data_IF_969287776220
#
_entry.id   IF_969287776220
#
_cell.length_a   1.000
_cell.length_b   1.000
_cell.length_c   1.000
_cell.angle_alpha   90.00
_cell.angle_beta   90.00
_cell.angle_gamma   90.00
#
_symmetry.space_group_name_H-M   'P 1'
#
loop_
_entity.id
_entity.type
_entity.pdbx_description
1 polymer ?
#
# COMPACT_ATOMS: atom_id res chain seq x y z
N UNK A 1 27.52 -35.71 -56.67
CA UNK A 1 27.65 -34.22 -57.94
C UNK A 1 27.13 -32.75 -57.29
N UNK A 2 28.22 -32.16 -56.71
CA UNK A 2 28.23 -31.03 -56.64
C UNK A 2 27.48 -29.79 -56.95
N UNK A 3 26.58 -29.48 -56.85
CA UNK A 3 25.86 -28.45 -57.84
C UNK A 3 26.03 -27.23 -56.73
N UNK A 4 27.04 -25.96 -56.95
CA UNK A 4 26.91 -24.94 -56.37
C UNK A 4 25.86 -23.81 -56.51
N UNK A 5 25.21 -23.39 -55.16
CA UNK A 5 24.34 -22.34 -55.06
C UNK A 5 25.16 -21.53 -55.99
N UNK A 6 24.71 -20.20 -56.28
CA UNK A 6 25.05 -18.94 -57.10
C UNK A 6 25.22 -18.41 -55.69
N UNK A 7 26.76 -17.96 -55.76
CA UNK A 7 26.84 -16.32 -55.08
C UNK A 7 25.66 -15.99 -54.83
N UNK A 8 25.51 -15.04 -53.53
CA UNK A 8 24.78 -13.92 -53.34
C UNK A 8 25.77 -12.87 -54.05
N UNK A 9 25.05 -12.17 -54.49
CA UNK A 9 24.93 -10.71 -55.16
C UNK A 9 25.73 -9.62 -53.68
N UNK A 10 27.01 -9.66 -54.00
CA UNK A 10 27.80 -8.70 -53.24
C UNK A 10 27.69 -7.34 -53.27
N UNK A 11 26.98 -7.07 -54.81
CA UNK A 11 26.83 -5.85 -55.33
C UNK A 11 25.24 -5.21 -55.09
N UNK A 12 24.66 -5.42 -53.84
CA UNK A 12 23.36 -4.72 -53.73
C UNK A 12 23.62 -3.34 -52.69
N UNK A 13 23.42 -2.06 -53.71
CA UNK A 13 23.97 -0.87 -52.94
C UNK A 13 23.56 -1.07 -51.56
N UNK A 14 23.99 -0.78 -50.42
CA UNK A 14 23.68 -0.26 -49.02
C UNK A 14 22.62 0.60 -49.24
N UNK A 15 21.43 0.51 -49.30
CA UNK A 15 20.05 1.48 -49.04
C UNK A 15 20.69 2.48 -47.63
N UNK A 16 21.23 4.10 -48.53
CA UNK A 16 20.98 4.38 -47.58
C UNK A 16 20.29 4.82 -46.64
N UNK A 17 20.74 4.66 -45.48
CA UNK A 17 19.15 4.75 -44.59
C UNK A 17 19.43 5.92 -44.40
N UNK A 18 18.15 7.00 -45.16
CA UNK A 18 18.00 7.52 -44.83
C UNK A 18 17.56 8.35 -43.32
N UNK A 19 18.48 8.59 -42.17
CA UNK A 19 17.55 9.04 -40.68
C UNK A 19 16.42 9.02 -41.59
N UNK A 20 15.36 8.70 -40.48
CA UNK A 20 13.66 8.81 -41.02
C UNK A 20 13.70 10.64 -40.53
N UNK A 21 13.02 11.02 -41.37
CA UNK A 21 12.94 12.66 -40.75
C UNK A 21 11.67 12.80 -39.82
N UNK A 22 12.30 12.68 -38.52
CA UNK A 22 10.94 12.68 -37.23
C UNK A 22 10.51 13.87 -37.32
N UNK A 23 9.23 14.04 -37.89
CA UNK A 23 8.55 14.84 -37.43
C UNK A 23 7.72 14.70 -36.30
N UNK A 24 8.40 15.98 -35.81
CA UNK A 24 7.38 15.37 -34.11
C UNK A 24 5.72 16.60 -34.31
N UNK A 25 4.67 15.93 -33.55
CA UNK A 25 3.75 17.12 -33.70
C UNK A 25 4.13 18.19 -32.61
N UNK A 26 3.60 19.38 -32.92
CA UNK A 26 3.63 20.67 -32.45
C UNK A 26 2.81 20.41 -31.19
N UNK A 27 2.67 19.06 -30.51
CA UNK A 27 2.06 19.10 -29.13
C UNK A 27 2.41 17.94 -28.66
N UNK A 28 2.56 17.59 -27.31
CA UNK A 28 2.70 16.70 -26.23
C UNK A 28 0.92 15.94 -26.06
N UNK A 29 0.81 15.38 -25.46
CA UNK A 29 -0.21 14.41 -24.97
C UNK A 29 0.39 13.67 -23.58
N UNK A 30 -0.47 14.16 -22.24
CA UNK A 30 0.49 13.66 -21.51
C UNK A 30 -1.23 12.58 -20.36
N UNK A 31 -0.54 12.16 -19.68
CA UNK A 31 -1.50 11.45 -19.14
C UNK A 31 -1.15 11.85 -17.65
N UNK A 32 -2.67 12.14 -16.62
CA UNK A 32 -2.22 11.67 -15.12
C UNK A 32 -3.63 11.24 -14.42
N UNK A 33 -3.46 11.03 -13.33
CA UNK A 33 -4.12 10.74 -12.12
C UNK A 33 -5.02 11.67 -12.08
N UNK A 34 -6.37 11.26 -12.07
CA UNK A 34 -7.38 12.18 -11.52
C UNK A 34 -7.61 12.85 -10.40
N UNK A 35 -6.90 11.77 -9.57
CA UNK A 35 -6.62 12.55 -7.84
C UNK A 35 -5.78 12.97 -7.39
N UNK A 36 -5.12 14.08 -6.55
CA UNK A 36 -4.38 14.84 -6.12
C UNK A 36 -3.76 13.97 -5.37
N UNK A 37 -2.33 13.35 -5.28
CA UNK A 37 -1.70 12.47 -4.35
C UNK A 37 -2.05 13.24 -2.92
N UNK A 38 -2.46 14.78 -2.55
CA UNK A 38 -2.47 14.96 -1.30
C UNK A 38 -3.84 14.82 -0.67
N UNK A 39 -4.81 14.22 -1.59
CA UNK A 39 -5.70 13.57 -0.91
C UNK A 39 -5.94 11.99 -0.17
N UNK A 40 -4.59 11.53 -0.72
CA UNK A 40 -4.67 9.81 -0.02
C UNK A 40 -4.20 10.03 1.11
N UNK A 41 -3.36 11.80 1.74
CA UNK A 41 -2.46 11.88 3.13
C UNK A 41 -3.58 11.35 4.56
N UNK A 42 -4.77 12.34 4.50
CA UNK A 42 -5.51 11.11 5.50
C UNK A 42 -5.82 9.64 5.89
N UNK A 43 -5.10 8.80 4.84
CA UNK A 43 -5.35 7.81 4.70
C UNK A 43 -3.93 7.01 5.41
N UNK A 44 -2.73 7.61 5.57
CA UNK A 44 -1.39 7.44 5.67
C UNK A 44 -1.39 7.35 7.41
N UNK A 45 -1.10 6.44 8.35
CA UNK A 45 -0.85 6.02 9.57
C UNK A 45 0.30 6.94 9.81
N UNK A 46 0.66 8.10 9.58
CA UNK A 46 2.26 8.40 9.79
C UNK A 46 2.40 8.23 11.86
N UNK A 47 1.40 9.06 12.25
CA UNK A 47 1.75 8.96 13.83
C UNK A 47 2.38 7.38 13.97
N UNK A 48 0.61 6.42 13.85
CA UNK A 48 1.43 5.28 14.16
C UNK A 48 3.08 4.99 13.76
N UNK A 49 3.21 5.21 12.11
CA UNK A 49 4.28 4.83 11.58
C UNK A 49 5.54 5.25 12.68
N UNK A 50 5.30 6.55 13.00
CA UNK A 50 6.60 6.96 13.73
C UNK A 50 6.98 6.48 15.11
N UNK A 51 5.70 6.14 15.53
CA UNK A 51 5.83 5.30 16.85
C UNK A 51 6.47 4.18 17.17
N UNK A 52 5.82 3.17 15.60
CA UNK A 52 6.49 1.78 15.64
C UNK A 52 8.56 1.64 15.27
N UNK A 53 8.49 3.24 14.47
CA UNK A 53 9.95 3.60 14.13
C UNK A 53 10.68 3.60 15.35
N UNK A 54 10.13 4.16 16.51
CA UNK A 54 10.53 4.29 17.90
C UNK A 54 10.61 3.48 18.83
N UNK A 55 9.75 2.30 18.26
CA UNK A 55 9.62 1.06 18.96
C UNK A 55 11.02 0.46 18.65
N UNK A 56 11.12 0.38 17.54
CA UNK A 56 12.46 -0.46 16.74
C UNK A 56 13.46 -0.08 17.49
N UNK A 57 14.09 1.20 17.18
CA UNK A 57 15.23 1.83 17.53
C UNK A 57 15.12 1.83 19.07
N UNK A 58 14.36 1.61 19.92
CA UNK A 58 14.49 1.21 21.53
C UNK A 58 14.63 -0.36 21.42
N UNK A 59 13.99 -1.18 20.82
CA UNK A 59 15.05 -2.73 21.01
C UNK A 59 16.05 -2.53 20.28
N UNK A 60 16.84 -2.11 18.94
CA UNK A 60 17.84 -2.06 18.35
C UNK A 60 19.05 -1.61 19.66
N UNK A 61 18.70 -0.49 20.73
CA UNK A 61 19.43 0.33 21.65
C UNK A 61 19.83 -0.74 23.14
N UNK A 62 18.64 -1.72 23.09
CA UNK A 62 18.34 -2.53 24.33
C UNK A 62 19.25 -3.86 23.97
N UNK A 63 19.36 -4.56 22.76
CA UNK A 63 19.86 -5.41 22.22
C UNK A 63 20.83 -5.88 22.69
N UNK A 64 22.31 -4.68 22.40
CA UNK A 64 23.53 -4.79 23.16
C UNK A 64 23.57 -5.62 24.46
N UNK A 65 22.67 -4.62 25.11
CA UNK A 65 22.82 -4.99 26.44
C UNK A 65 22.07 -6.17 26.85
N UNK A 66 21.52 -6.61 26.25
CA UNK A 66 20.90 -8.21 26.39
C UNK A 66 21.78 -9.15 25.82
N UNK A 67 22.87 -9.28 24.70
CA UNK A 67 23.48 -9.29 24.53
C UNK A 67 24.74 -10.34 25.49
N UNK A 68 25.39 -8.30 25.96
CA UNK A 68 26.30 -8.41 27.14
C UNK A 68 26.12 -9.17 28.70
N UNK A 69 24.86 -9.05 28.84
CA UNK A 69 24.27 -9.71 30.21
C UNK A 69 24.51 -11.26 29.48
N UNK A 70 23.95 -11.74 28.92
CA UNK A 70 24.07 -13.29 28.53
C UNK A 70 25.32 -13.66 28.48
N UNK A 71 25.95 -13.02 27.98
CA UNK A 71 27.55 -13.24 28.13
C UNK A 71 27.91 -13.48 29.76
N UNK A 72 27.80 -12.31 30.05
CA UNK A 72 27.98 -12.71 31.41
C UNK A 72 27.30 -13.39 32.62
N UNK A 73 26.46 -13.68 32.17
CA UNK A 73 25.27 -14.66 32.98
C UNK A 73 26.20 -16.20 32.53
N UNK A 74 26.31 -16.48 31.21
CA UNK A 74 26.47 -17.53 30.96
C UNK A 74 28.04 -18.12 31.50
N UNK A 75 29.02 -16.96 31.68
CA UNK A 75 30.35 -17.22 32.40
C UNK A 75 29.99 -17.47 34.50
N UNK A 76 28.94 -16.78 34.41
CA UNK A 76 28.59 -16.76 36.12
C UNK A 76 27.69 -18.45 36.43
N UNK A 77 26.74 -18.54 35.73
CA UNK A 77 25.93 -19.61 35.91
C UNK A 77 26.36 -21.27 36.11
N UNK A 78 27.86 -21.22 35.79
CA UNK A 78 28.51 -22.70 36.37
C UNK A 78 29.50 -22.70 37.47
N UNK A 79 29.64 -21.29 38.01
CA UNK A 79 30.77 -21.35 39.28
C UNK A 79 29.44 -21.04 40.55
N UNK A 80 28.26 -20.81 40.65
CA UNK A 80 27.17 -21.01 41.30
C UNK A 80 26.56 -22.33 41.75
N UNK A 81 26.30 -22.34 43.10
CA UNK A 81 25.99 -23.83 43.59
C UNK A 81 24.55 -24.29 42.94
N UNK A 82 24.31 -25.80 42.66
CA UNK A 82 23.15 -26.01 41.48
C UNK A 82 21.57 -25.47 42.49
N UNK A 83 21.76 -25.16 43.54
CA UNK A 83 20.49 -24.62 44.18
C UNK A 83 20.17 -23.21 43.75
N UNK A 84 21.08 -22.31 43.57
CA UNK A 84 21.38 -21.52 43.25
C UNK A 84 20.77 -21.36 41.64
N UNK A 85 21.55 -21.90 40.68
CA UNK A 85 21.40 -21.72 39.17
C UNK A 85 20.27 -21.65 38.28
N UNK A 86 18.97 -22.04 38.78
CA UNK A 86 17.88 -21.96 38.37
C UNK A 86 17.01 -20.59 38.21
N UNK A 87 17.28 -19.59 39.07
CA UNK A 87 17.13 -17.72 38.75
C UNK A 87 17.37 -17.53 37.90
N UNK A 88 19.04 -17.93 37.97
CA UNK A 88 19.87 -17.29 37.17
C UNK A 88 19.75 -17.57 35.47
N UNK A 89 19.21 -19.03 35.44
CA UNK A 89 18.86 -19.72 34.16
C UNK A 89 17.45 -18.94 33.52
N UNK A 90 16.80 -18.86 34.40
CA UNK A 90 15.15 -17.79 34.32
C UNK A 90 15.53 -16.64 34.11
N UNK A 91 16.64 -15.68 34.28
CA UNK A 91 17.23 -14.81 33.59
C UNK A 91 17.76 -14.61 32.20
N UNK A 92 18.35 -15.30 31.82
CA UNK A 92 19.00 -15.84 31.32
C UNK A 92 17.74 -15.77 30.30
N UNK A 93 17.00 -16.69 30.46
CA UNK A 93 15.36 -17.29 28.91
C UNK A 93 14.62 -15.84 29.37
N UNK A 94 14.40 -14.88 30.43
CA UNK A 94 13.72 -13.71 29.86
C UNK A 94 14.73 -12.79 28.89
N UNK A 95 15.97 -12.93 29.52
CA UNK A 95 16.59 -11.92 28.52
C UNK A 95 16.73 -12.31 27.10
N UNK A 96 16.83 -13.61 26.85
CA UNK A 96 16.78 -14.39 25.35
C UNK A 96 15.61 -14.15 24.53
N UNK A 97 14.21 -14.25 25.38
CA UNK A 97 12.87 -14.31 24.90
C UNK A 97 12.54 -12.67 25.07
N UNK A 98 12.70 -11.82 24.95
CA UNK A 98 12.49 -10.44 25.37
C UNK A 98 11.58 -10.39 26.60
N UNK A 99 11.20 -11.02 27.56
CA UNK A 99 10.16 -11.22 28.50
C UNK A 99 10.54 -10.22 29.64
N UNK A 100 9.56 -9.57 30.74
CA UNK A 100 9.65 -9.94 31.65
C UNK A 100 10.32 -10.44 32.67
N UNK A 101 11.35 -9.89 33.85
CA UNK A 101 11.86 -10.85 35.00
C UNK A 101 10.99 -10.95 35.70
N UNK A 102 11.29 -11.80 36.81
CA UNK A 102 10.25 -12.03 38.40
C UNK A 102 11.08 -12.06 39.31
N UNK A 103 10.64 -11.19 40.26
CA UNK A 103 11.10 -10.18 41.51
C UNK A 103 12.43 -11.06 41.69
N UNK A 104 12.46 -12.71 41.94
CA UNK A 104 13.48 -13.40 42.66
C UNK A 104 14.19 -13.53 41.87
N UNK A 105 14.40 -13.83 40.28
CA UNK A 105 15.27 -13.81 39.32
C UNK A 105 16.04 -12.43 38.94
N UNK A 106 15.24 -11.08 39.06
CA UNK A 106 16.55 -9.91 38.88
C UNK A 106 16.96 -10.27 40.34
N UNK A 107 16.31 -10.01 41.62
CA UNK A 107 17.17 -10.37 43.18
C UNK A 107 18.32 -11.25 43.02
N UNK A 108 18.38 -12.72 42.38
CA UNK A 108 19.53 -13.20 42.56
C UNK A 108 20.29 -12.79 41.52
N UNK A 109 20.02 -12.35 40.32
CA UNK A 109 20.86 -11.54 39.12
C UNK A 109 21.47 -10.57 40.08
N UNK A 110 20.58 -9.53 40.32
CA UNK A 110 21.96 -8.30 41.33
C UNK A 110 22.80 -8.97 42.30
N UNK A 111 22.50 -9.88 43.04
CA UNK A 111 23.28 -9.95 43.96
C UNK A 111 24.62 -10.78 43.42
N UNK A 112 24.68 -11.05 42.84
CA UNK A 112 25.75 -11.93 42.28
C UNK A 112 26.46 -11.17 40.36
N UNK A 113 25.59 -10.76 39.66
CA UNK A 113 26.06 -9.78 38.73
C UNK A 113 27.19 -8.95 39.27
N UNK A 114 28.39 -8.49 38.22
CA UNK A 114 29.10 -6.91 38.46
C UNK A 114 28.61 -5.79 38.82
N UNK A 115 28.86 -4.71 39.09
CA UNK A 115 28.18 -3.41 39.32
C UNK A 115 28.11 -2.73 38.40
N UNK A 116 28.84 -3.39 36.66
CA UNK A 116 28.33 -3.04 35.79
C UNK A 116 27.41 -4.02 35.24
N UNK A 117 27.25 -5.24 35.29
CA UNK A 117 26.15 -6.28 35.10
C UNK A 117 25.08 -6.07 35.42
N UNK A 118 25.17 -4.75 37.00
CA UNK A 118 24.04 -4.33 37.28
C UNK A 118 22.81 -3.67 37.01
N UNK A 119 24.19 -2.70 36.30
CA UNK A 119 23.86 -1.31 35.57
C UNK A 119 23.31 -1.72 34.32
N UNK A 120 23.71 -2.83 33.39
CA UNK A 120 23.21 -2.93 32.28
C UNK A 120 21.80 -4.00 32.31
N UNK A 121 21.75 -4.71 33.46
CA UNK A 121 20.18 -4.87 33.92
C UNK A 121 19.36 -4.24 33.76
N UNK A 122 19.26 -3.03 34.98
CA UNK A 122 18.76 -2.02 35.02
C UNK A 122 17.84 -1.20 33.80
N UNK A 123 19.05 -1.29 33.01
CA UNK A 123 19.02 -0.45 31.95
C UNK A 123 18.10 -0.97 30.86
N UNK A 124 18.72 -2.34 30.94
CA UNK A 124 17.44 -3.36 29.90
C UNK A 124 16.05 -3.34 30.50
N UNK A 125 16.15 -3.93 31.95
CA UNK A 125 14.65 -3.23 32.57
C UNK A 125 13.77 -2.30 32.19
N UNK A 126 14.79 -1.14 32.26
CA UNK A 126 14.10 0.23 32.04
C UNK A 126 13.55 0.13 30.00
N UNK A 127 14.65 -0.43 29.90
CA UNK A 127 14.34 -0.22 28.38
C UNK A 127 13.04 -0.80 27.84
N UNK A 128 12.85 -2.00 28.60
CA UNK A 128 11.35 -2.65 28.29
C UNK A 128 10.22 -2.42 28.39
N UNK A 129 10.43 -1.29 30.00
CA UNK A 129 9.37 -0.99 30.08
C UNK A 129 9.26 -0.03 29.98
N UNK A 130 9.54 0.70 29.07
CA UNK A 130 9.67 2.22 28.14
C UNK A 130 9.00 1.93 26.97
N UNK A 131 9.36 0.49 26.07
CA UNK A 131 8.88 -0.29 24.96
C UNK A 131 7.20 -0.44 25.48
N UNK A 132 6.91 -1.08 26.32
CA UNK A 132 5.68 -1.83 26.90
C UNK A 132 4.89 -0.27 26.97
N UNK A 133 5.25 0.65 27.19
CA UNK A 133 4.64 1.82 27.52
C UNK A 133 4.40 2.55 26.11
N UNK A 134 5.11 2.37 25.34
CA UNK A 134 5.25 3.46 24.51
C UNK A 134 4.01 2.28 23.23
N UNK A 135 4.42 0.88 23.23
CA UNK A 135 3.34 0.27 22.43
C UNK A 135 2.09 0.07 22.79
N UNK A 136 1.53 0.75 24.04
CA UNK A 136 0.38 0.84 24.16
C UNK A 136 0.03 2.38 24.24
N UNK A 137 0.44 3.41 23.88
CA UNK A 137 0.14 4.36 23.55
C UNK A 137 0.37 4.62 21.54
N UNK A 138 1.12 3.29 21.31
CA UNK A 138 0.81 3.30 19.76
C UNK A 138 -0.50 2.70 19.23
N UNK A 139 -0.80 1.83 20.53
CA UNK A 139 -1.86 0.97 19.96
C UNK A 139 -2.75 1.92 20.48
N UNK A 140 -3.37 3.17 21.06
CA UNK A 140 -4.27 3.94 21.11
C UNK A 140 -3.91 5.22 19.74
N UNK A 141 -2.93 5.31 19.42
CA UNK A 141 -2.90 6.38 18.17
C UNK A 141 -3.21 5.64 17.07
N UNK A 142 -2.88 4.25 16.50
CA UNK A 142 -3.07 3.14 15.73
C UNK A 142 -4.83 3.37 15.28
N UNK A 143 -5.46 3.52 16.56
CA UNK A 143 -7.39 3.39 16.96
C UNK A 143 -7.59 4.65 16.41
N UNK A 144 -6.82 6.00 16.80
CA UNK A 144 -7.46 7.29 16.41
C UNK A 144 -7.09 7.34 14.88
N UNK A 145 -6.15 7.10 14.33
CA UNK A 145 -5.57 7.12 12.64
C UNK A 145 -6.28 6.15 12.07
N UNK A 146 -7.20 5.33 12.90
CA UNK A 146 -7.79 4.26 11.04
C UNK A 146 -9.33 4.89 11.77
N UNK A 147 -9.91 5.56 12.55
CA UNK A 147 -11.04 5.97 12.81
C UNK A 147 -11.20 7.30 11.42
N UNK A 148 -9.78 8.34 12.13
CA UNK A 148 -9.74 9.15 10.94
C UNK A 148 -9.41 9.02 9.32
N UNK A 149 -8.66 7.76 9.03
CA UNK A 149 -8.47 7.22 7.79
C UNK A 149 -10.13 6.73 7.33
N UNK A 150 -10.52 6.17 7.93
CA UNK A 150 -12.23 5.29 7.75
C UNK A 150 -13.04 7.18 7.09
N UNK A 151 -13.40 7.93 8.06
CA UNK A 151 -14.05 8.96 7.62
C UNK A 151 -13.86 9.69 6.81
N UNK A 152 -12.40 9.95 5.93
CA UNK A 152 -11.65 10.45 4.56
C UNK A 152 -11.92 9.41 3.72
N UNK A 153 -11.76 7.67 3.81
CA UNK A 153 -12.52 7.15 2.81
C UNK A 153 -13.29 7.27 2.46
N UNK A 154 -14.46 7.38 3.49
CA UNK A 154 -15.70 7.84 3.28
C UNK A 154 -16.06 8.99 2.26
N UNK A 155 -15.21 9.76 2.93
CA UNK A 155 -15.62 11.39 2.23
C UNK A 155 -15.01 11.04 0.64
N UNK A 156 -13.93 10.83 0.69
CA UNK A 156 -13.59 10.15 -0.84
C UNK A 156 -14.46 9.63 -1.71
N UNK A 157 -15.19 8.10 -1.04
CA UNK A 157 -16.02 7.27 -2.06
C UNK A 157 -17.11 8.17 -2.41
N UNK A 158 -17.65 8.94 -2.01
CA UNK A 158 -18.61 9.79 -2.58
C UNK A 158 -18.40 11.22 -3.35
N UNK A 159 -17.11 11.34 -3.76
CA UNK A 159 -16.69 12.36 -4.41
C UNK A 159 -17.02 12.01 -5.97
N UNK A 160 -17.70 12.95 -7.02
CA UNK A 160 -18.44 12.37 -7.69
C UNK A 160 -17.57 11.60 -9.16
N UNK A 161 -16.24 11.94 -9.51
CA UNK A 161 -14.97 11.61 -9.98
C UNK A 161 -14.93 10.84 -9.79
N UNK A 162 -14.93 9.74 -8.20
CA UNK A 162 -14.72 9.10 -7.73
C UNK A 162 -15.59 7.61 -8.03
N UNK A 163 -16.89 8.04 -7.51
CA UNK A 163 -18.24 7.23 -7.84
C UNK A 163 -18.59 7.10 -9.28
N UNK A 164 -18.32 7.72 -10.59
CA UNK A 164 -18.33 7.30 -11.72
C UNK A 164 -17.12 6.39 -11.97
N UNK A 165 -16.00 6.36 -11.62
CA UNK A 165 -14.94 5.55 -11.92
C UNK A 165 -15.20 3.92 -11.55
N UNK A 166 -16.10 4.19 -10.54
CA UNK A 166 -15.84 2.90 -9.38
C UNK A 166 -17.36 2.24 -10.27
N UNK A 167 -18.51 3.21 -10.82
CA UNK A 167 -19.36 2.48 -11.54
C UNK A 167 -18.54 1.27 -12.85
N UNK A 168 -18.08 2.30 -13.64
CA UNK A 168 -17.64 1.07 -14.97
C UNK A 168 -16.60 0.20 -14.43
N UNK A 169 -16.28 0.23 -12.47
CA UNK A 169 -15.64 -1.18 -12.68
C UNK A 169 -16.26 -2.53 -12.14
N UNK A 170 -17.67 -2.17 -12.60
CA UNK A 170 -18.56 -3.00 -12.00
C UNK A 170 -19.74 -3.15 -11.12
N UNK A 171 -20.84 -3.37 -11.38
CA UNK A 171 -22.03 -3.03 -10.52
C UNK A 171 -21.97 -3.57 -9.42
N UNK A 172 -21.19 -4.48 -9.25
CA UNK A 172 -20.98 -5.35 -7.80
C UNK A 172 -20.50 -4.28 -6.71
N UNK A 173 -18.87 -3.68 -6.82
CA UNK A 173 -18.26 -2.85 -6.75
C UNK A 173 -18.89 -1.79 -6.35
N UNK A 174 -19.76 -0.71 -7.04
CA UNK A 174 -20.19 0.14 -6.86
C UNK A 174 -21.33 -0.01 -5.46
N UNK A 175 -22.26 -1.05 -5.77
CA UNK A 175 -23.20 -1.62 -4.59
C UNK A 175 -22.58 -1.88 -3.05
N UNK A 176 -21.40 -2.62 -2.90
CA UNK A 176 -20.61 -2.47 -1.70
C UNK A 176 -20.00 -1.35 -1.22
N UNK A 177 -19.38 -0.36 -2.51
CA UNK A 177 -19.09 0.77 -1.61
C UNK A 177 -20.36 1.68 -1.31
N UNK A 178 -21.27 1.94 -1.86
CA UNK A 178 -22.11 3.07 -1.48
C UNK A 178 -22.88 1.96 -0.07
N UNK A 179 -22.82 0.61 -0.19
CA UNK A 179 -23.38 -0.27 1.51
C UNK A 179 -22.40 0.15 2.55
N UNK A 180 -20.58 0.74 2.23
CA UNK A 180 -19.61 0.86 2.69
C UNK A 180 -20.26 2.07 3.62
N UNK A 181 -20.59 3.19 3.07
CA UNK A 181 -20.92 4.85 3.26
C UNK A 181 -22.03 4.91 4.26
N UNK A 182 -22.88 4.03 3.19
CA UNK A 182 -24.33 4.38 4.60
C UNK A 182 -24.40 3.60 5.52
N UNK A 183 -23.82 2.52 5.78
CA UNK A 183 -23.45 2.17 7.25
C UNK A 183 -22.99 3.07 7.79
N UNK A 184 -22.47 4.06 7.93
CA UNK A 184 -22.44 5.00 8.67
C UNK A 184 -21.59 5.11 10.06
N UNK A 185 -21.10 4.22 10.60
CA UNK A 185 -20.24 4.27 11.83
C UNK A 185 -18.82 3.58 11.60
N UNK A 186 -17.78 4.40 11.35
CA UNK A 186 -16.58 4.30 11.45
C UNK A 186 -16.05 3.84 12.64
N UNK A 187 -16.52 3.97 13.75
CA UNK A 187 -16.20 3.76 14.87
C UNK A 187 -16.06 1.78 15.08
N UNK A 188 -17.10 1.35 14.56
CA UNK A 188 -17.59 -0.41 14.58
C UNK A 188 -16.11 -1.03 14.31
N UNK A 189 -16.44 -2.07 14.79
CA UNK A 189 -15.39 -3.20 14.00
C UNK A 189 -15.83 -3.89 12.79
N UNK A 190 -14.93 -3.75 11.53
CA UNK A 190 -15.42 -3.99 10.30
C UNK A 190 -15.51 -5.62 10.71
N UNK A 191 -16.80 -5.91 9.74
CA UNK A 191 -16.66 -7.61 9.40
C UNK A 191 -16.19 -7.47 7.80
N UNK A 192 -16.21 -9.03 8.03
CA UNK A 192 -15.52 -9.42 6.56
C UNK A 192 -16.00 -8.47 5.18
N UNK A 193 -16.79 -8.08 4.50
CA UNK A 193 -17.29 -7.37 3.50
C UNK A 193 -17.11 -5.88 3.91
N UNK A 194 -17.21 -5.18 5.30
CA UNK A 194 -16.28 -4.02 5.20
C UNK A 194 -15.19 -3.47 4.74
N UNK A 195 -14.19 -4.66 5.75
CA UNK A 195 -12.67 -4.67 5.30
C UNK A 195 -12.49 -5.42 3.62
N UNK A 196 -13.15 -5.82 2.89
CA UNK A 196 -13.04 -5.63 1.97
C UNK A 196 -13.15 -4.87 0.66
N UNK A 197 -14.15 -4.18 1.03
CA UNK A 197 -15.28 -3.06 0.37
C UNK A 197 -13.98 -1.66 1.17
N UNK A 198 -13.49 -1.28 1.98
CA UNK A 198 -12.31 -1.08 2.83
C UNK A 198 -11.11 -0.86 1.72
N UNK A 199 -10.77 -2.00 1.77
CA UNK A 199 -9.32 -2.48 0.53
C UNK A 199 -9.69 -2.73 -0.73
N UNK A 200 -10.63 -2.37 -1.60
CA UNK A 200 -11.21 -2.57 -2.68
C UNK A 200 -11.49 -1.13 -2.95
N UNK A 201 -11.53 -0.18 -2.23
CA UNK A 201 -12.27 1.28 -2.43
C UNK A 201 -10.52 2.15 -2.38
N UNK A 202 -9.31 1.77 -1.54
CA UNK A 202 -7.88 2.39 -1.28
C UNK A 202 -7.42 1.87 -2.15
N UNK A 203 -7.72 0.51 -2.99
CA UNK A 203 -6.89 0.15 -4.45
C UNK A 203 -7.10 1.60 -4.85
N UNK A 204 -8.97 1.66 -5.83
CA UNK A 204 -9.31 2.26 -6.85
C UNK A 204 -8.17 3.84 -6.62
N UNK A 205 -8.47 4.62 -5.02
CA UNK A 205 -8.23 5.76 -5.03
C UNK A 205 -6.12 5.81 -5.08
N UNK A 206 -5.81 4.58 -4.75
CA UNK A 206 -4.31 4.39 -4.92
C UNK A 206 -4.47 4.29 -7.14
N UNK A 207 -4.97 3.29 -7.66
CA UNK A 207 -5.07 4.00 -9.10
C UNK A 207 -5.37 4.86 -9.60
N UNK A 208 -6.15 6.03 -8.98
CA UNK A 208 -6.39 6.99 -10.20
C UNK A 208 -5.38 8.52 -8.99
N UNK A 209 -4.93 8.22 -8.30
CA UNK A 209 -3.40 9.03 -7.93
C UNK A 209 -2.41 8.51 -8.16
N UNK A 210 -2.02 6.95 -8.56
CA UNK A 210 -0.61 6.94 -9.02
C UNK A 210 -0.97 5.91 -10.26
N UNK A 211 -1.67 5.91 -10.97
CA UNK A 211 -1.32 4.71 -12.34
C UNK A 211 -1.90 5.99 -13.06
N UNK A 212 -1.21 6.19 -14.54
CA UNK A 212 -1.36 6.74 -15.28
C UNK A 212 -2.43 6.09 -16.71
N UNK A 213 -2.27 4.81 -16.36
CA UNK A 213 -2.88 4.07 -17.40
C UNK A 213 -4.38 4.22 -17.49
N UNK A 214 -4.78 4.41 -18.72
CA UNK A 214 -6.65 5.27 -19.07
C UNK A 214 -7.81 4.04 -18.12
N UNK A 215 -8.47 4.88 -17.22
CA UNK A 215 -9.36 4.16 -17.15
C UNK A 215 -10.18 4.60 -16.95
N UNK A 216 -11.43 4.96 -17.40
CA UNK A 216 -12.73 5.69 -17.50
C UNK A 216 -12.40 7.26 -16.26
N UNK A 217 -12.82 7.76 -15.41
CA UNK A 217 -12.75 8.83 -14.57
C UNK A 217 -11.50 9.76 -13.71
N UNK A 218 -10.82 7.85 -13.73
CA UNK A 218 -9.64 8.20 -12.75
C UNK A 218 -8.16 8.45 -13.47
N UNK A 219 -8.23 9.01 -14.79
CA UNK A 219 -7.08 9.06 -16.02
C UNK A 219 -7.63 9.89 -16.45
N UNK A 220 -6.94 10.72 -16.57
CA UNK A 220 -7.36 12.62 -17.17
C UNK A 220 -6.06 12.65 -18.40
N UNK A 221 -6.71 12.93 -19.73
CA UNK A 221 -5.59 13.11 -20.55
C UNK A 221 -5.78 14.40 -20.83
N UNK A 222 -4.41 15.10 -21.45
CA UNK A 222 -4.21 16.57 -21.59
C UNK A 222 -3.07 17.07 -22.35
N UNK A 223 -3.09 17.61 -23.53
CA UNK A 223 -2.84 18.03 -24.92
C UNK A 223 -1.88 19.85 -24.07
N UNK A 224 -0.90 19.35 -24.53
CA UNK A 224 0.12 20.85 -23.98
C UNK A 224 1.02 20.87 -25.44
N UNK A 225 1.49 22.69 -25.65
CA UNK A 225 2.31 22.93 -26.94
C UNK A 225 3.58 22.24 -26.16
N UNK A 226 4.58 22.10 -26.91
CA UNK A 226 5.61 21.69 -26.15
C UNK A 226 6.54 23.40 -26.48
N UNK A 227 6.87 23.77 -25.12
CA UNK A 227 7.71 25.05 -24.49
C UNK A 227 9.09 24.41 -24.99
N UNK A 228 9.71 25.57 -25.98
CA UNK A 228 10.96 26.05 -26.45
C UNK A 228 11.41 26.62 -25.50
N UNK A 229 12.66 26.05 -24.43
CA UNK A 229 13.63 26.94 -24.10
C UNK A 229 12.82 26.97 -22.05
N UNK A 230 12.66 25.45 -21.45
CA UNK A 230 13.44 25.17 -20.48
C UNK A 230 12.71 26.16 -18.83
N UNK A 231 11.51 25.71 -18.90
CA UNK A 231 10.70 25.70 -17.45
C UNK A 231 9.57 24.75 -17.89
N UNK A 232 9.50 23.87 -16.94
CA UNK A 232 8.13 23.01 -16.72
C UNK A 232 7.19 24.19 -16.53
N UNK A 233 6.05 25.00 -17.36
CA UNK A 233 5.14 25.53 -17.13
C UNK A 233 4.39 24.80 -16.38
N UNK A 234 3.53 25.10 -15.25
CA UNK A 234 2.68 24.34 -14.06
C UNK A 234 1.88 24.44 -15.55
N UNK A 235 0.72 22.97 -15.47
CA UNK A 235 -0.71 22.66 -16.49
C UNK A 235 -1.64 23.98 -15.92
N UNK A 236 -1.35 24.85 -16.91
CA UNK A 236 -2.47 26.02 -17.00
C UNK A 236 -4.13 25.23 -16.55
N UNK A 237 -5.12 26.05 -15.61
CA UNK A 237 -6.04 25.65 -15.62
C UNK A 237 -6.98 25.28 -16.66
N UNK A 238 -7.32 23.75 -17.83
CA UNK A 238 -7.86 23.63 -18.28
C UNK A 238 -9.17 23.16 -18.19
N UNK A 239 -10.20 23.20 -19.23
CA UNK A 239 -11.63 23.15 -19.14
C UNK A 239 -11.32 21.43 -19.51
N UNK A 240 -11.79 21.15 -18.22
CA UNK A 240 -11.94 19.14 -18.43
C UNK A 240 -13.50 19.14 -19.11
N UNK A 241 -12.86 17.85 -20.34
CA UNK A 241 -14.18 17.55 -20.63
C UNK A 241 -14.12 16.00 -20.75
N UNK A 242 -15.04 15.54 -20.85
CA UNK A 242 -15.47 13.93 -20.48
C UNK A 242 -16.19 13.47 -21.67
N UNK A 243 -15.71 12.16 -22.31
CA UNK A 243 -16.47 11.61 -23.06
C UNK A 243 -16.84 10.35 -23.01
N UNK A 244 -18.09 10.19 -23.49
CA UNK A 244 -18.55 8.69 -22.84
C UNK A 244 -19.35 8.02 -24.38
N UNK A 245 -18.55 6.55 -24.26
CA UNK A 245 -19.00 6.12 -25.95
C UNK A 245 -19.53 4.55 -25.55
N UNK A 246 -20.60 4.09 -26.27
CA UNK A 246 -21.12 3.43 -26.26
C UNK A 246 -20.12 1.64 -26.26
N UNK A 247 -20.44 0.96 -25.91
CA UNK A 247 -19.55 -0.39 -26.68
C UNK A 247 -19.77 -0.25 -27.73
N UNK A 248 -18.76 -0.94 -28.16
CA UNK A 248 -19.00 -0.76 -29.75
C UNK A 248 -20.02 -2.29 -30.00
N UNK A 249 -19.23 -3.35 -29.00
CA UNK A 249 -20.05 -4.68 -29.57
C UNK A 249 -21.48 -4.96 -28.69
N UNK A 250 -22.00 -3.78 -28.12
CA UNK A 250 -23.47 -3.67 -27.56
C UNK A 250 -23.84 -2.76 -28.79
N UNK A 251 -23.75 -1.85 -29.66
CA UNK A 251 -23.97 -1.35 -30.96
C UNK A 251 -24.12 -2.41 -32.24
N UNK A 252 -23.17 -3.38 -31.82
CA UNK A 252 -23.06 -4.26 -32.81
C UNK A 252 -24.11 -5.03 -32.53
N UNK A 253 -24.20 -5.48 -31.45
CA UNK A 253 -25.77 -6.01 -30.87
C UNK A 253 -26.72 -5.59 -31.43
N UNK A 254 -27.09 -4.59 -30.84
CA UNK A 254 -28.23 -4.10 -31.34
C UNK A 254 -28.62 -4.03 -32.77
N UNK A 255 -27.78 -3.59 -33.50
CA UNK A 255 -27.43 -3.38 -34.76
C UNK A 255 -28.31 -4.66 -35.88
N UNK A 256 -27.01 -5.89 -34.99
CA UNK A 256 -27.72 -6.98 -35.24
C UNK A 256 -29.23 -7.49 -34.78
N UNK A 257 -29.91 -7.10 -34.10
CA UNK A 257 -31.44 -7.68 -33.61
C UNK A 257 -32.49 -6.91 -35.06
N UNK A 258 -32.60 -7.48 -35.74
CA UNK A 258 -33.77 -7.63 -36.74
C UNK A 258 -35.04 -6.98 -36.53
N UNK A 259 -35.96 -5.90 -36.44
CA UNK A 259 -36.77 -5.35 -35.54
C UNK A 259 -37.88 -6.09 -35.10
N UNK A 260 -37.54 -6.30 -34.00
CA UNK A 260 -38.34 -7.01 -32.87
C UNK A 260 -39.56 -5.91 -32.52
N UNK A 261 -40.66 -5.84 -33.79
CA UNK A 261 -41.45 -4.73 -33.62
C UNK A 261 -42.28 -4.57 -32.11
N UNK A 262 -42.05 -3.47 -31.97
CA UNK A 262 -43.44 -2.67 -30.75
C UNK A 262 -44.16 -3.77 -30.45
N UNK A 263 -44.21 -4.74 -30.06
CA UNK A 263 -45.33 -5.55 -29.13
C UNK A 263 -44.87 -6.56 -28.35
N UNK A 264 -43.26 -7.16 -28.31
CA UNK A 264 -43.36 -8.68 -27.46
C UNK A 264 -42.94 -8.27 -26.03
N UNK A 265 -43.62 -8.42 -25.07
CA UNK A 265 -42.97 -8.77 -24.07
C UNK A 265 -41.58 -9.44 -23.67
N UNK A 266 -40.82 -8.62 -23.11
CA UNK A 266 -39.20 -9.38 -22.93
C UNK A 266 -39.41 -10.29 -21.50
N UNK A 267 -40.51 -11.94 -21.56
CA UNK A 267 -39.51 -12.79 -21.28
C UNK A 267 -38.75 -13.25 -21.93
N UNK A 268 -37.41 -12.89 -21.25
CA UNK A 268 -36.05 -14.02 -21.90
C UNK A 268 -35.21 -13.25 -21.43
N UNK A 269 -33.59 -13.92 -20.33
CA UNK A 269 -32.84 -13.24 -19.87
C UNK A 269 -32.16 -12.76 -20.54
N UNK A 270 -31.32 -12.16 -20.24
CA UNK A 270 -30.47 -10.71 -20.70
C UNK A 270 -28.91 -12.17 -20.68
N UNK A 271 -28.25 -12.42 -21.88
CA UNK A 271 -27.02 -12.66 -22.09
C UNK A 271 -25.71 -12.38 -20.83
N UNK A 272 -25.26 -12.81 -20.28
CA UNK A 272 -24.54 -13.00 -19.57
C UNK A 272 -23.02 -12.71 -20.23
N UNK A 273 -22.85 -11.31 -20.39
CA UNK A 273 -21.10 -11.30 -20.68
C UNK A 273 -20.20 -11.41 -20.07
N UNK A 274 -20.50 -11.75 -19.16
CA UNK A 274 -19.01 -11.27 -17.89
C UNK A 274 -18.58 -12.76 -17.87
N UNK A 275 -17.50 -13.21 -18.30
CA UNK A 275 -16.48 -14.12 -17.86
C UNK A 275 -15.00 -13.82 -18.76
#
# INVERSE_FOLDING_TARGET
MSAALPLLDRDRPALARSEPEIDLAGFALGRRGALPLAELEPLLARRTRARLDQIERMRAERQPLGEALRDELYALVPTVPPEHRRPLIDVQRAIHNDRALAPEAEQAACERLSEDGRARLRRWMDGRRREAEELAAAATVAKEELAEGRRALARLAIRDDVARGLQLSGDHIDESIERYVRRGDPSRPPNKNTRHAEATLVSYLCRMALKTSPFGAFTELFVQAPEVGGAVAGLAPGHQRRMVRLSRALLDWAEAQPDRGAGAAVDGGWPCWWT
#
